data_IF_645942311990
#
_entry.id   IF_645942311990
#
_cell.length_a   1.000
_cell.length_b   1.000
_cell.length_c   1.000
_cell.angle_alpha   90.00
_cell.angle_beta   90.00
_cell.angle_gamma   90.00
#
_symmetry.space_group_name_H-M   'P 1'
#
loop_
_entity.id
_entity.type
_entity.pdbx_description
1 polymer ?
#
# COMPACT_ATOMS: atom_id res chain seq x y z
N UNK A 1 5.36 -23.31 -18.69
CA UNK A 1 4.16 -23.68 -18.30
C UNK A 1 2.74 -22.67 -18.52
N UNK A 2 2.19 -22.54 -19.44
CA UNK A 2 0.62 -22.16 -20.05
C UNK A 2 -0.26 -21.62 -18.51
N UNK A 3 -0.84 -20.50 -18.27
CA UNK A 3 -1.56 -20.28 -17.49
C UNK A 3 -2.71 -20.72 -18.01
N UNK A 4 -2.91 -21.87 -16.98
CA UNK A 4 -4.86 -22.23 -16.59
C UNK A 4 -5.87 -21.29 -17.03
N UNK A 5 -5.48 -19.94 -16.71
CA UNK A 5 -6.49 -19.05 -16.09
C UNK A 5 -6.21 -18.50 -17.65
N UNK A 6 -8.26 -18.06 -17.81
CA UNK A 6 -8.20 -17.09 -19.70
C UNK A 6 -8.23 -15.67 -18.66
N UNK A 7 -7.70 -14.39 -19.23
CA UNK A 7 -7.81 -13.36 -18.11
C UNK A 7 -8.61 -12.86 -18.70
N UNK A 8 -9.58 -12.03 -17.63
CA UNK A 8 -10.58 -11.10 -18.17
C UNK A 8 -9.74 -9.78 -18.79
N UNK A 9 -10.97 -9.28 -19.91
CA UNK A 9 -10.81 -8.11 -20.86
C UNK A 9 -9.58 -7.24 -20.47
N UNK A 10 -10.33 -6.62 -19.62
CA UNK A 10 -9.38 -5.27 -18.60
C UNK A 10 -8.31 -5.88 -18.35
N UNK A 11 -7.98 -7.16 -18.14
CA UNK A 11 -6.86 -7.45 -17.46
C UNK A 11 -5.80 -7.61 -18.67
N UNK A 12 -6.50 -8.10 -20.00
CA UNK A 12 -5.48 -7.98 -20.98
C UNK A 12 -5.04 -6.97 -21.46
N UNK A 13 -6.15 -6.05 -21.60
CA UNK A 13 -5.27 -4.68 -22.34
C UNK A 13 -4.64 -3.55 -21.14
N UNK A 14 -4.87 -4.29 -20.23
CA UNK A 14 -3.83 -3.36 -18.93
C UNK A 14 -2.48 -4.13 -19.61
N UNK A 15 -2.18 -5.44 -19.27
CA UNK A 15 -0.68 -5.60 -19.89
C UNK A 15 -0.54 -5.57 -21.09
N UNK A 16 -1.19 -5.04 -22.18
CA UNK A 16 -1.49 -4.75 -24.09
C UNK A 16 -0.62 -3.38 -23.28
N UNK A 17 -0.96 -2.74 -22.61
CA UNK A 17 -0.60 -1.10 -22.61
C UNK A 17 0.17 -0.64 -21.86
N UNK A 18 0.70 -1.96 -20.83
CA UNK A 18 1.91 -1.65 -20.19
C UNK A 18 3.18 -2.21 -21.40
N UNK A 19 2.65 -3.27 -22.07
CA UNK A 19 3.82 -3.50 -22.85
C UNK A 19 4.16 -2.36 -23.96
N UNK A 20 3.18 -2.04 -24.31
CA UNK A 20 3.15 -0.63 -25.51
C UNK A 20 3.97 0.54 -24.83
N UNK A 21 3.91 0.55 -23.92
CA UNK A 21 4.85 1.81 -22.93
C UNK A 21 5.85 1.01 -22.51
N UNK A 22 6.43 0.14 -23.17
CA UNK A 22 7.71 -0.09 -23.45
C UNK A 22 8.44 -1.01 -21.70
N UNK A 23 7.24 -1.62 -21.04
CA UNK A 23 7.07 -1.85 -20.17
C UNK A 23 7.37 -1.12 -18.76
N UNK A 24 7.14 -0.42 -19.12
CA UNK A 24 7.23 0.70 -17.56
C UNK A 24 6.22 1.38 -17.83
N UNK A 25 5.62 1.29 -16.43
CA UNK A 25 4.02 2.14 -16.36
C UNK A 25 3.21 1.61 -15.17
N UNK A 26 2.03 2.56 -14.98
CA UNK A 26 1.04 2.23 -13.60
C UNK A 26 -0.08 2.03 -14.39
N UNK A 27 -0.84 0.66 -13.57
CA UNK A 27 -1.66 0.33 -14.12
C UNK A 27 -3.08 0.40 -12.81
N UNK A 28 -4.04 1.01 -13.14
CA UNK A 28 -4.83 1.91 -12.11
C UNK A 28 -6.23 0.39 -11.59
N UNK A 29 -6.35 -0.26 -11.44
CA UNK A 29 -7.17 -1.17 -11.26
C UNK A 29 -8.02 -1.27 -9.62
N UNK A 30 -9.62 -1.26 -9.78
CA UNK A 30 -10.08 -1.60 -8.45
C UNK A 30 -9.85 -3.08 -7.95
N UNK A 31 -9.60 -2.82 -6.36
CA UNK A 31 -9.74 -3.90 -5.56
C UNK A 31 -10.65 -4.87 -6.23
N UNK A 32 -9.73 -5.87 -6.18
CA UNK A 32 -11.02 -7.77 -6.76
C UNK A 32 -10.73 -7.91 -7.79
N UNK A 33 -10.32 -7.21 -8.90
CA UNK A 33 -10.13 -6.82 -10.54
C UNK A 33 -8.91 -7.34 -10.70
N UNK A 34 -8.04 -7.95 -10.11
CA UNK A 34 -7.27 -9.28 -10.15
C UNK A 34 -5.50 -8.55 -10.82
N UNK A 35 -5.66 -7.25 -10.29
CA UNK A 35 -3.83 -6.72 -10.22
C UNK A 35 -2.76 -7.66 -10.05
N UNK A 36 -3.04 -8.19 -9.26
CA UNK A 36 -1.77 -9.51 -8.97
C UNK A 36 -1.66 -10.84 -10.24
N UNK A 37 -3.10 -10.72 -10.72
CA UNK A 37 -3.08 -11.64 -12.20
C UNK A 37 -2.26 -10.90 -13.04
N UNK A 38 -2.58 -9.70 -13.47
CA UNK A 38 -1.64 -9.02 -14.62
C UNK A 38 -0.39 -8.66 -14.26
N UNK A 39 0.16 -8.83 -12.99
CA UNK A 39 1.55 -8.86 -12.72
C UNK A 39 1.91 -10.11 -13.28
N UNK A 40 1.57 -11.58 -12.45
CA UNK A 40 1.86 -12.71 -12.99
C UNK A 40 1.76 -12.90 -14.81
N UNK A 41 1.22 -12.29 -15.54
CA UNK A 41 1.23 -12.61 -17.00
C UNK A 41 2.14 -11.48 -17.10
N UNK A 42 2.69 -10.50 -16.82
CA UNK A 42 3.42 -9.45 -17.24
C UNK A 42 5.12 -10.65 -16.55
N UNK A 43 5.03 -10.64 -15.11
CA UNK A 43 6.12 -11.72 -15.23
C UNK A 43 6.61 -12.93 -16.41
N UNK A 44 5.37 -13.40 -16.87
CA UNK A 44 5.80 -14.56 -17.91
C UNK A 44 6.10 -13.67 -18.96
N UNK A 45 5.48 -13.03 -19.72
CA UNK A 45 5.54 -12.10 -20.53
C UNK A 45 7.32 -11.21 -20.84
N UNK A 46 7.86 -11.00 -19.87
CA UNK A 46 8.96 -10.42 -19.63
C UNK A 46 9.91 -11.29 -19.48
N UNK A 47 9.97 -12.48 -18.88
CA UNK A 47 10.94 -13.89 -18.68
C UNK A 47 12.29 -12.88 -17.97
N UNK A 48 12.09 -12.09 -17.50
CA UNK A 48 13.24 -12.05 -16.55
C UNK A 48 13.16 -12.32 -14.91
N UNK A 49 14.43 -12.12 -13.94
CA UNK A 49 14.20 -12.47 -12.60
C UNK A 49 13.63 -11.20 -12.26
N UNK A 50 12.66 -11.13 -11.47
CA UNK A 50 11.81 -10.72 -11.11
C UNK A 50 11.35 -10.08 -9.61
N UNK A 51 11.78 -8.95 -9.14
CA UNK A 51 11.23 -8.64 -7.60
C UNK A 51 9.49 -8.06 -7.19
N UNK A 52 9.18 -8.72 -6.54
CA UNK A 52 7.67 -7.92 -6.40
C UNK A 52 8.20 -7.00 -4.84
N UNK A 53 7.48 -5.84 -5.01
CA UNK A 53 7.63 -5.20 -3.62
C UNK A 53 6.03 -4.71 -2.97
N UNK A 54 5.66 -4.65 -1.95
CA UNK A 54 4.45 -5.02 -1.69
C UNK A 54 4.48 -4.05 0.38
N UNK A 55 3.33 -3.83 0.70
CA UNK A 55 2.97 -2.97 1.90
C UNK A 55 3.64 -3.74 2.74
N UNK A 56 2.90 -4.75 2.80
CA UNK A 56 3.26 -5.18 4.54
C UNK A 56 3.69 -6.82 4.28
N UNK A 57 3.47 -7.69 5.62
CA UNK A 57 4.62 -9.20 5.45
C UNK A 57 3.52 -10.31 5.14
N UNK A 58 1.96 -9.98 5.54
CA UNK A 58 1.02 -10.80 5.20
C UNK A 58 0.90 -10.97 3.73
N UNK A 59 0.67 -9.58 2.77
CA UNK A 59 0.68 -9.44 1.53
C UNK A 59 2.20 -10.15 1.32
N UNK A 60 3.07 -10.33 1.39
CA UNK A 60 4.51 -10.93 0.93
C UNK A 60 4.13 -12.29 1.45
N UNK A 61 3.44 -13.02 2.18
CA UNK A 61 3.23 -14.28 2.05
C UNK A 61 1.98 -14.90 1.56
N UNK A 62 1.44 -13.63 1.16
CA UNK A 62 0.05 -13.95 0.26
C UNK A 62 0.53 -14.10 -1.42
N UNK A 63 1.11 -12.98 -1.55
CA UNK A 63 2.16 -13.12 -3.29
C UNK A 63 3.31 -14.13 -3.19
N UNK A 64 3.80 -14.96 -2.19
CA UNK A 64 4.63 -16.04 -2.37
C UNK A 64 3.82 -17.25 -2.41
N UNK A 65 2.68 -17.82 -1.80
CA UNK A 65 1.52 -18.58 -2.27
C UNK A 65 1.28 -18.40 -3.59
N UNK A 66 0.77 -17.60 -3.83
CA UNK A 66 0.28 -16.91 -5.27
C UNK A 66 1.27 -17.38 -6.49
N UNK A 67 2.20 -16.83 -6.15
CA UNK A 67 3.17 -17.09 -7.34
C UNK A 67 3.96 -18.77 -7.39
N UNK A 68 4.04 -19.12 -6.12
CA UNK A 68 4.68 -20.14 -6.01
C UNK A 68 3.40 -21.07 -6.65
N UNK A 69 2.53 -21.20 -6.45
CA UNK A 69 1.04 -21.53 -7.46
C UNK A 69 0.89 -21.53 -8.76
N UNK A 70 1.26 -20.61 -8.94
CA UNK A 70 1.43 -20.03 -10.87
C UNK A 70 2.02 -20.94 -11.36
N UNK A 71 3.52 -20.99 -10.94
CA UNK A 71 4.83 -21.05 -11.54
C UNK A 71 5.05 -22.35 -11.12
N UNK A 72 4.38 -23.07 -10.00
CA UNK A 72 5.02 -23.99 -9.58
C UNK A 72 7.14 -24.50 -9.86
N UNK A 73 7.22 -23.44 -9.08
CA UNK A 73 8.58 -22.87 -8.15
C UNK A 73 8.69 -22.46 -6.96
N UNK A 74 9.78 -22.43 -6.70
CA UNK A 74 9.98 -21.97 -5.13
C UNK A 74 10.23 -20.39 -5.02
N UNK A 75 9.52 -19.31 -4.20
CA UNK A 75 9.71 -18.19 -4.52
C UNK A 75 10.55 -17.34 -3.36
N UNK A 76 11.54 -16.24 -3.90
CA UNK A 76 12.15 -15.87 -2.55
C UNK A 76 11.33 -14.93 -1.87
N UNK A 77 11.92 -14.60 -0.82
CA UNK A 77 11.29 -14.09 0.12
C UNK A 77 12.33 -12.99 0.90
N UNK A 78 12.00 -11.53 1.09
CA UNK A 78 13.60 -10.80 1.55
C UNK A 78 12.55 -10.13 3.17
N UNK A 79 12.29 -9.85 4.09
CA UNK A 79 11.80 -9.08 5.20
C UNK A 79 11.07 -10.11 5.87
N UNK A 80 10.80 -9.83 7.57
CA UNK A 80 10.00 -10.85 8.00
C UNK A 80 11.07 -11.01 8.81
N UNK A 81 12.73 -11.69 8.93
CA UNK A 81 13.59 -12.37 9.18
C UNK A 81 14.07 -13.48 8.13
N UNK A 82 13.21 -13.39 6.93
CA UNK A 82 13.49 -13.93 5.59
C UNK A 82 14.83 -13.06 4.67
N UNK A 83 15.59 -14.04 4.32
CA UNK A 83 16.60 -13.78 3.68
C UNK A 83 16.75 -14.18 2.52
N UNK A 84 15.73 -14.71 1.89
CA UNK A 84 15.87 -15.92 0.54
C UNK A 84 15.88 -14.85 -0.28
N UNK A 85 16.72 -15.71 -1.62
CA UNK A 85 16.62 -14.60 -3.12
C UNK A 85 16.77 -15.59 -3.80
N UNK A 86 15.43 -15.75 -5.10
CA UNK A 86 15.11 -16.86 -6.10
C UNK A 86 15.31 -15.77 -7.22
N UNK A 87 15.31 -16.11 -8.28
CA UNK A 87 14.67 -15.94 -9.61
C UNK A 87 12.98 -14.62 -9.77
N UNK A 88 12.24 -15.35 -8.43
CA UNK A 88 11.14 -14.47 -8.49
C UNK A 88 11.07 -14.43 -6.96
N UNK A 89 11.27 -13.15 -6.11
CA UNK A 89 11.61 -12.50 -5.14
C UNK A 89 10.85 -11.73 -4.68
N UNK A 90 10.00 -11.67 -3.47
CA UNK A 90 8.96 -10.90 -2.85
C UNK A 90 9.97 -9.53 -1.93
N UNK A 91 9.53 -8.43 -1.39
CA UNK A 91 10.21 -8.03 -0.38
C UNK A 91 9.02 -7.16 0.16
N UNK A 92 9.04 -6.20 1.39
CA UNK A 92 8.26 -5.06 1.90
C UNK A 92 8.86 -4.26 1.54
N UNK A 93 8.51 -2.70 1.39
CA UNK A 93 8.82 -1.85 1.18
C UNK A 93 10.20 -1.31 2.17
N UNK A 94 9.90 -1.86 3.39
CA UNK A 94 10.60 -1.56 4.68
C UNK A 94 11.68 -2.30 4.06
N UNK A 95 12.06 -3.78 3.84
CA UNK A 95 13.27 -4.36 3.37
C UNK A 95 13.35 -3.85 2.08
N UNK A 96 12.82 -3.95 1.14
CA UNK A 96 13.53 -3.08 -0.21
C UNK A 96 14.62 -1.79 0.18
N UNK A 97 13.62 -0.98 1.30
CA UNK A 97 14.45 0.30 1.38
C UNK A 97 16.25 0.29 2.25
N UNK A 98 15.80 -1.07 2.93
CA UNK A 98 17.24 -1.29 3.76
C UNK A 98 18.22 -2.47 2.99
N UNK A 99 17.89 -3.16 1.69
CA UNK A 99 18.65 -4.19 1.20
C UNK A 99 18.80 -3.94 -0.52
N UNK A 100 18.14 -2.25 -0.55
CA UNK A 100 18.22 -2.23 -2.18
C UNK A 100 19.55 -1.95 -3.14
N UNK A 101 20.49 -1.92 -1.92
CA UNK A 101 22.11 -1.78 -2.41
C UNK A 101 22.43 -3.25 -2.93
N UNK A 102 22.10 -4.25 -2.57
CA UNK A 102 22.41 -5.52 -2.90
C UNK A 102 20.98 -6.40 -3.80
N UNK A 103 20.67 -5.35 -3.69
CA UNK A 103 19.31 -6.12 -4.27
C UNK A 103 19.01 -5.51 -6.19
N UNK A 104 19.30 -4.05 -5.84
CA UNK A 104 18.65 -3.35 -6.93
C UNK A 104 19.57 -4.05 -8.14
N UNK A 105 20.15 -4.57 -8.54
CA UNK A 105 21.21 -4.96 -9.59
C UNK A 105 20.87 -6.51 -10.42
N UNK A 106 19.89 -6.81 -8.95
CA UNK A 106 19.49 -8.90 -9.76
C UNK A 106 18.44 -8.92 -10.03
N UNK A 107 17.91 -7.99 -10.73
CA UNK A 107 16.64 -7.63 -11.21
C UNK A 107 16.50 -7.34 -11.98
N UNK A 108 15.64 -7.98 -13.18
CA UNK A 108 15.12 -7.54 -14.58
C UNK A 108 14.39 -6.84 -14.91
N UNK A 109 13.19 -6.97 -13.80
CA UNK A 109 11.69 -6.52 -13.90
C UNK A 109 11.27 -6.47 -12.08
N UNK A 110 10.76 -5.17 -11.95
CA UNK A 110 10.50 -4.92 -10.50
C UNK A 110 9.03 -4.56 -11.05
N UNK A 111 8.18 -4.87 -9.86
CA UNK A 111 6.60 -4.65 -9.70
C UNK A 111 6.62 -3.94 -8.36
N UNK A 112 5.64 -3.31 -8.18
CA UNK A 112 5.57 -2.45 -6.97
C UNK A 112 3.92 -2.70 -6.62
N UNK A 113 3.49 -3.19 -6.07
CA UNK A 113 2.11 -3.26 -5.28
C UNK A 113 1.61 -2.56 -4.57
N UNK A 114 0.15 -1.77 -4.30
CA UNK A 114 -0.18 -0.63 -3.69
C UNK A 114 1.16 0.53 -3.83
N UNK A 115 1.35 1.07 -5.07
CA UNK A 115 2.13 1.66 -5.87
C UNK A 115 2.25 3.23 -4.69
N UNK A 116 0.54 3.58 -4.30
CA UNK A 116 0.86 4.81 -3.79
C UNK A 116 1.37 4.69 -2.37
N UNK A 117 1.85 3.91 -2.01
CA UNK A 117 2.78 3.91 -0.48
C UNK A 117 4.35 4.61 -1.31
N UNK A 118 4.89 4.25 -2.27
CA UNK A 118 6.02 4.37 -3.41
C UNK A 118 6.41 5.90 -2.82
N UNK A 119 5.82 7.27 -3.23
CA UNK A 119 6.03 8.55 -2.90
C UNK A 119 6.32 9.29 -1.60
N UNK A 120 6.91 8.14 -0.36
CA UNK A 120 7.65 8.53 0.51
C UNK A 120 8.84 8.55 0.10
N UNK A 121 9.63 9.80 0.53
CA UNK A 121 11.16 10.22 0.14
C UNK A 121 12.48 8.55 1.07
N UNK A 122 11.80 8.29 1.94
CA UNK A 122 12.84 6.80 2.10
C UNK A 122 12.18 5.73 1.06
N UNK A 123 11.28 5.93 0.10
CA UNK A 123 11.22 4.49 -0.25
C UNK A 123 11.05 4.86 -2.01
N UNK A 124 11.01 6.35 -2.22
CA UNK A 124 11.14 6.51 -3.93
C UNK A 124 13.33 6.19 -3.99
N UNK A 125 13.73 6.20 -3.01
CA UNK A 125 15.21 5.91 -2.73
C UNK A 125 15.34 4.41 -3.43
N UNK A 126 14.63 3.70 -2.72
CA UNK A 126 15.06 2.18 -2.86
C UNK A 126 14.25 1.95 -4.47
N UNK A 127 13.52 2.42 -4.89
CA UNK A 127 13.43 2.26 -6.57
C UNK A 127 14.11 2.82 -7.19
N UNK A 128 14.96 4.17 -6.87
CA UNK A 128 15.90 5.10 -7.99
C UNK A 128 17.41 3.93 -7.52
N UNK A 129 17.09 3.01 -6.23
CA UNK A 129 18.64 2.13 -6.51
C UNK A 129 18.23 1.05 -7.49
N UNK A 130 17.41 0.78 -8.18
CA UNK A 130 16.78 -0.42 -9.08
C UNK A 130 17.28 -0.24 -10.30
N UNK A 131 18.19 -0.94 -11.03
CA UNK A 131 18.65 -1.06 -12.50
C UNK A 131 17.52 -1.38 -13.12
N UNK A 132 16.87 -2.40 -12.50
CA UNK A 132 15.27 -2.96 -13.46
C UNK A 132 15.29 -2.14 -14.47
N UNK A 133 15.19 -2.26 -15.64
CA UNK A 133 14.46 -2.12 -17.34
C UNK A 133 13.25 -2.16 -17.27
N UNK A 134 12.83 -2.83 -16.83
CA UNK A 134 11.13 -2.98 -16.84
C UNK A 134 10.53 -2.58 -15.53
N UNK A 135 9.39 -2.14 -15.63
CA UNK A 135 9.07 -1.29 -14.07
C UNK A 135 7.29 -1.02 -14.16
N UNK A 136 6.46 -1.84 -12.92
CA UNK A 136 5.09 -1.70 -13.53
C UNK A 136 4.50 -1.49 -12.04
N UNK A 137 4.62 -0.48 -11.88
CA UNK A 137 3.08 -0.03 -10.69
C UNK A 137 1.92 -0.29 -10.97
N UNK A 138 1.15 -0.85 -9.54
CA UNK A 138 0.00 -1.46 -9.59
C UNK A 138 -0.69 -0.91 -8.41
N UNK A 139 -1.97 -0.62 -8.01
CA UNK A 139 -3.07 0.28 -7.59
C UNK A 139 -4.34 0.55 -7.99
N UNK A 140 -5.26 0.51 -6.45
CA UNK A 140 -6.63 0.63 -7.19
C UNK A 140 -6.96 1.92 -6.73
N UNK A 141 -6.48 3.09 -6.19
CA UNK A 141 -6.31 4.24 -6.16
C UNK A 141 -4.47 5.20 -6.26
N UNK A 142 -4.65 6.18 -7.13
CA UNK A 142 -3.92 7.05 -7.19
C UNK A 142 -4.02 8.48 -7.08
N UNK A 143 -5.25 8.64 -6.58
CA UNK A 143 -5.27 9.92 -5.91
C UNK A 143 -4.69 10.42 -4.49
N UNK A 144 -3.89 11.57 -4.86
CA UNK A 144 -2.82 12.08 -4.20
C UNK A 144 -2.73 13.75 -4.36
N UNK A 145 -2.99 14.76 -3.19
CA UNK A 145 -3.49 15.94 -3.85
C UNK A 145 -1.73 16.78 -3.56
N UNK A 146 -1.25 15.89 -3.43
CA UNK A 146 0.80 15.96 -2.81
C UNK A 146 1.85 16.51 -4.20
N UNK A 147 1.45 16.50 -5.28
CA UNK A 147 2.27 16.24 -6.10
C UNK A 147 3.16 15.07 -6.58
N UNK A 148 3.12 14.01 -5.88
CA UNK A 148 3.84 12.88 -5.93
C UNK A 148 3.78 11.65 -6.78
N UNK A 149 3.02 12.25 -7.75
CA UNK A 149 2.33 11.87 -9.06
C UNK A 149 3.92 12.00 -9.74
N UNK A 150 4.32 13.02 -10.13
CA UNK A 150 5.77 13.64 -10.84
C UNK A 150 6.76 12.48 -10.76
N UNK A 151 7.43 12.02 -9.51
CA UNK A 151 7.90 11.22 -9.00
C UNK A 151 7.70 9.85 -9.14
N UNK A 152 6.52 9.51 -9.24
CA UNK A 152 6.09 8.30 -9.44
C UNK A 152 6.36 8.00 -11.21
N UNK A 153 6.24 8.89 -11.56
CA UNK A 153 6.03 9.04 -12.84
C UNK A 153 7.72 8.66 -13.67
N UNK A 154 8.51 9.76 -13.16
CA UNK A 154 9.90 9.48 -13.66
C UNK A 154 10.35 8.14 -13.29
N UNK A 155 10.35 7.62 -12.01
CA UNK A 155 10.72 6.30 -11.45
C UNK A 155 9.98 4.81 -12.31
N UNK A 156 8.69 4.80 -12.52
CA UNK A 156 8.00 3.77 -12.92
C UNK A 156 7.32 3.75 -14.52
N UNK A 157 7.37 5.25 -15.00
CA UNK A 157 6.50 5.46 -16.56
C UNK A 157 5.38 5.62 -16.11
N UNK A 158 4.40 6.52 -16.66
CA UNK A 158 2.84 7.03 -16.76
C UNK A 158 2.10 6.03 -16.43
N UNK A 159 0.77 6.89 -15.79
CA UNK A 159 -0.33 5.80 -15.94
C UNK A 159 -0.62 5.47 -17.36
N UNK A 160 -0.62 3.79 -17.57
CA UNK A 160 -0.54 3.26 -18.90
C UNK A 160 -2.30 2.73 -18.94
N UNK A 161 -2.82 2.24 -18.03
CA UNK A 161 -4.29 1.63 -17.80
C UNK A 161 -4.78 1.86 -16.94
N UNK A 162 -6.39 2.63 -16.81
CA UNK A 162 -7.05 3.20 -15.74
C UNK A 162 -8.43 2.38 -15.46
N UNK A 163 -9.27 1.36 -14.96
CA UNK A 163 -10.26 1.36 -14.85
C UNK A 163 -10.83 1.44 -13.57
N UNK A 164 -12.55 2.27 -13.27
CA UNK A 164 -12.77 2.67 -12.18
C UNK A 164 -14.38 1.04 -11.82
N UNK A 165 -14.51 1.61 -10.88
CA UNK A 165 -14.97 0.51 -10.49
C UNK A 165 -16.46 0.23 -11.23
N UNK A 166 -17.22 1.62 -11.59
CA UNK A 166 -18.37 1.41 -11.86
C UNK A 166 -17.85 1.19 -13.61
N UNK A 167 -16.85 1.35 -13.96
CA UNK A 167 -16.65 -0.06 -15.56
C UNK A 167 -16.95 -1.11 -15.18
N UNK A 168 -16.70 -1.84 -14.11
CA UNK A 168 -16.23 -3.11 -13.62
C UNK A 168 -17.26 -4.18 -12.79
N UNK A 169 -18.49 -3.31 -11.97
CA UNK A 169 -19.47 -3.51 -11.67
C UNK A 169 -20.60 -4.28 -12.03
N UNK A 170 -21.21 -5.12 -11.69
CA UNK A 170 -21.72 -6.19 -12.71
C UNK A 170 -21.08 -7.34 -13.48
N UNK A 171 -20.24 -7.01 -13.99
CA UNK A 171 -19.48 -7.60 -15.21
C UNK A 171 -18.72 -8.75 -14.74
N UNK A 172 -17.44 -8.09 -13.46
CA UNK A 172 -16.26 -8.88 -12.96
C UNK A 172 -16.06 -8.23 -11.35
N UNK A 173 -16.88 -7.62 -10.78
CA UNK A 173 -16.92 -6.90 -9.61
C UNK A 173 -18.63 -7.00 -9.32
N UNK A 174 -18.35 -8.13 -8.20
CA UNK A 174 -20.09 -8.10 -7.67
C UNK A 174 -20.18 -7.27 -7.31
N UNK A 175 -21.87 -7.00 -7.77
CA UNK A 175 -23.02 -5.87 -7.41
C UNK A 175 -22.36 -5.15 -5.48
N UNK A 176 -22.50 -4.25 -5.50
CA UNK A 176 -22.54 -3.88 -3.92
C UNK A 176 -23.58 -2.50 -3.76
N UNK A 177 -24.28 -2.56 -2.34
CA UNK A 177 -24.26 -1.47 -2.14
C UNK A 177 -23.53 -0.37 -0.88
N UNK A 178 -23.29 0.24 -1.00
CA UNK A 178 -22.18 1.12 0.11
C UNK A 178 -23.57 2.06 1.20
N UNK A 179 -23.92 1.20 2.17
CA UNK A 179 -23.85 2.02 3.16
C UNK A 179 -23.44 2.74 3.87
N UNK A 180 -23.32 4.32 4.61
CA UNK A 180 -23.11 5.00 5.73
C UNK A 180 -23.55 5.53 6.55
N UNK A 181 -22.98 4.56 7.79
CA UNK A 181 -23.53 4.12 9.59
C UNK A 181 -22.67 5.22 10.17
N UNK A 182 -23.51 6.31 10.26
CA UNK A 182 -23.03 6.97 11.03
C UNK A 182 -22.54 6.65 12.73
N UNK A 183 -22.12 6.51 13.62
CA UNK A 183 -21.95 5.86 14.61
C UNK A 183 -21.14 7.24 15.81
N UNK A 184 -21.96 7.75 16.55
CA UNK A 184 -21.58 8.59 17.58
C UNK A 184 -20.50 8.38 18.93
N UNK A 185 -19.58 8.77 19.28
CA UNK A 185 -19.30 8.49 20.32
C UNK A 185 -19.89 8.60 21.62
N UNK A 186 -20.05 7.59 22.41
CA UNK A 186 -20.28 7.55 23.49
C UNK A 186 -20.25 8.68 23.95
N UNK A 187 -20.89 9.91 25.43
CA UNK A 187 -20.01 10.95 26.13
C UNK A 187 -18.45 10.74 26.83
N UNK A 188 -18.21 9.51 27.19
CA UNK A 188 -17.34 9.36 27.94
C UNK A 188 -16.41 9.33 27.26
N UNK A 189 -16.82 8.63 25.73
CA UNK A 189 -15.54 8.37 24.54
C UNK A 189 -15.02 10.27 23.89
N UNK A 190 -16.33 10.99 23.61
CA UNK A 190 -16.09 12.14 23.31
C UNK A 190 -15.52 13.17 24.34
N UNK A 191 -15.61 12.75 25.72
CA UNK A 191 -14.97 14.00 26.74
C UNK A 191 -13.29 13.43 26.72
N UNK A 192 -12.96 11.86 26.70
CA UNK A 192 -11.36 11.27 26.56
C UNK A 192 -11.25 11.53 25.28
N UNK A 193 -11.89 11.28 24.04
CA UNK A 193 -11.24 12.26 23.11
C UNK A 193 -10.81 13.96 22.71
N UNK A 194 -11.70 14.76 23.80
CA UNK A 194 -11.87 15.79 23.44
C UNK A 194 -10.50 16.68 24.53
N UNK A 195 -10.39 15.92 25.67
CA UNK A 195 -9.46 16.29 26.99
C UNK A 195 -8.20 15.80 26.22
N UNK A 196 -7.46 14.23 25.67
CA UNK A 196 -6.54 13.97 25.01
C UNK A 196 -6.29 14.97 23.27
N UNK A 197 -7.08 15.23 22.72
CA UNK A 197 -6.92 16.29 21.84
C UNK A 197 -6.36 17.65 22.22
N UNK A 198 -7.24 17.94 22.94
CA UNK A 198 -6.23 19.32 23.71
C UNK A 198 -5.17 19.35 24.54
N UNK A 199 -5.09 18.26 24.99
CA UNK A 199 -3.38 18.41 25.67
C UNK A 199 -2.45 18.34 24.81
N UNK A 200 -3.34 17.23 23.18
CA UNK A 200 -1.99 17.12 22.28
C UNK A 200 -2.00 18.58 21.33
N UNK A 201 -3.04 19.52 21.19
CA UNK A 201 -3.06 20.58 20.58
C UNK A 201 -2.26 21.59 21.06
N UNK A 202 -2.12 21.70 22.30
CA UNK A 202 -1.95 23.03 23.32
C UNK A 202 -0.03 22.69 23.39
N UNK A 203 0.10 21.06 23.34
CA UNK A 203 2.15 20.73 22.91
C UNK A 203 2.04 21.63 21.48
N UNK A 204 1.21 21.43 20.55
CA UNK A 204 1.79 21.74 18.97
C UNK A 204 1.87 23.06 19.07
N UNK A 205 1.09 23.76 19.92
CA UNK A 205 1.14 25.24 20.02
C UNK A 205 2.17 25.64 20.44
N UNK A 206 3.02 25.17 21.92
CA UNK A 206 3.24 25.65 22.34
C UNK A 206 5.07 25.26 22.16
N UNK A 207 5.25 24.47 20.97
CA UNK A 207 6.28 24.21 20.18
C UNK A 207 6.40 24.41 18.47
N UNK A 208 5.38 25.38 18.45
CA UNK A 208 5.00 25.78 17.35
C UNK A 208 5.31 24.55 16.03
N UNK A 209 4.90 23.40 16.06
CA UNK A 209 4.51 22.54 15.43
C UNK A 209 3.45 22.52 14.35
N UNK A 210 3.53 22.51 13.12
CA UNK A 210 2.84 22.36 12.45
C UNK A 210 2.66 20.85 11.91
N UNK A 211 1.17 19.80 12.06
CA UNK A 211 1.39 18.83 11.47
C UNK A 211 1.27 18.40 10.04
N UNK A 212 0.73 19.23 9.22
CA UNK A 212 0.24 19.14 7.78
C UNK A 212 1.28 19.24 7.17
N UNK A 213 2.79 19.51 7.39
CA UNK A 213 3.73 20.19 6.63
C UNK A 213 4.49 18.60 6.61
N UNK A 214 5.79 18.41 5.67
CA UNK A 214 6.40 17.46 5.25
C UNK A 214 7.53 16.95 6.64
N UNK A 215 7.26 17.67 7.45
CA UNK A 215 8.27 17.84 8.61
C UNK A 215 7.53 17.84 10.17
N UNK A 216 6.47 18.00 9.70
CA UNK A 216 5.47 18.22 10.72
C UNK A 216 5.73 16.39 11.90
N UNK A 217 5.14 15.39 11.51
CA UNK A 217 5.45 14.59 11.88
C UNK A 217 6.95 14.07 13.23
N UNK A 218 7.73 14.46 12.35
CA UNK A 218 8.96 14.31 12.22
C UNK A 218 9.66 14.83 13.89
N UNK A 219 9.60 16.50 13.51
CA UNK A 219 9.21 17.51 14.15
C UNK A 219 8.66 17.23 15.89
N UNK A 220 7.69 16.76 15.68
CA UNK A 220 6.51 16.38 16.61
C UNK A 220 6.99 15.21 17.54
N UNK A 221 7.83 14.23 17.34
CA UNK A 221 8.89 12.64 17.57
C UNK A 221 9.99 13.51 18.13
N UNK A 222 10.33 14.26 17.53
CA UNK A 222 11.52 14.77 18.10
C UNK A 222 11.27 15.74 19.57
N UNK A 223 10.36 16.41 19.31
CA UNK A 223 10.21 17.28 20.84
C UNK A 223 9.85 16.42 21.63
N UNK A 224 8.82 15.75 21.31
CA UNK A 224 7.96 14.30 22.14
C UNK A 224 9.22 13.75 23.23
N UNK A 225 10.28 13.01 22.40
CA UNK A 225 11.41 12.72 23.43
C UNK A 225 11.94 13.10 24.38
N UNK A 226 12.20 14.58 24.22
CA UNK A 226 13.06 15.30 24.78
C UNK A 226 12.37 15.67 26.10
N UNK A 227 10.93 15.48 26.86
CA UNK A 227 10.63 16.29 28.24
C UNK A 227 9.20 15.22 28.64
N UNK A 228 9.21 15.01 29.84
CA UNK A 228 8.25 14.03 30.37
C UNK A 228 6.81 15.42 29.53
N UNK A 229 6.51 15.98 29.17
CA UNK A 229 5.64 16.91 29.11
C UNK A 229 5.27 16.04 27.56
N UNK A 230 6.61 16.08 26.51
CA UNK A 230 6.27 15.42 24.88
C UNK A 230 5.67 14.34 25.59
N UNK A 231 6.60 13.48 26.09
CA UNK A 231 5.81 11.88 26.06
C UNK A 231 4.43 11.80 26.43
N UNK A 232 3.51 12.94 27.43
CA UNK A 232 1.98 13.02 27.32
C UNK A 232 1.70 13.62 26.74
N UNK A 233 1.44 14.26 25.63
CA UNK A 233 1.77 14.72 24.29
C UNK A 233 1.44 13.48 23.39
N UNK A 234 2.55 12.89 23.16
CA UNK A 234 2.59 11.71 22.24
C UNK A 234 1.92 10.62 22.40
N UNK A 235 1.03 9.83 24.10
CA UNK A 235 0.32 9.56 24.68
C UNK A 235 -1.35 10.11 24.26
N UNK A 236 -1.18 11.37 24.43
CA UNK A 236 -2.94 12.00 24.12
C UNK A 236 -3.22 11.93 22.76
N UNK A 237 -2.21 11.82 22.01
CA UNK A 237 -2.07 11.99 20.39
C UNK A 237 -2.51 10.46 19.82
N UNK A 238 -2.40 9.38 20.86
CA UNK A 238 -2.37 8.14 20.29
C UNK A 238 -3.49 7.27 20.55
N UNK A 239 -3.74 8.07 22.30
CA UNK A 239 -5.36 7.82 22.49
C UNK A 239 -6.43 8.58 21.94
N UNK A 240 -6.36 9.92 21.17
CA UNK A 240 -7.32 10.55 20.34
C UNK A 240 -7.50 9.82 19.15
N UNK A 241 -6.53 9.05 18.46
CA UNK A 241 -6.67 8.32 17.46
C UNK A 241 -6.52 7.26 17.68
N UNK A 242 -6.82 6.37 18.89
CA UNK A 242 -7.17 4.96 19.17
C UNK A 242 -8.89 5.23 19.54
N UNK A 243 -9.69 6.57 20.25
CA UNK A 243 -10.61 6.51 20.24
C UNK A 243 -11.39 6.83 18.84
N UNK A 244 -10.84 7.55 18.23
CA UNK A 244 -11.55 8.19 16.84
C UNK A 244 -11.63 6.88 15.81
N UNK A 245 -10.59 5.83 15.84
CA UNK A 245 -10.49 4.74 15.00
C UNK A 245 -11.24 3.71 15.63
N UNK A 246 -11.32 3.26 16.94
CA UNK A 246 -11.97 1.64 17.46
C UNK A 246 -12.39 2.55 18.70
N UNK A 247 -13.29 3.10 18.75
CA UNK A 247 -14.24 3.33 20.21
C UNK A 247 -15.23 1.99 20.43
N UNK A 248 -15.54 2.08 21.59
CA UNK A 248 -16.20 0.99 22.08
C UNK A 248 -17.84 0.75 21.29
N UNK A 249 -18.37 2.44 20.53
CA UNK A 249 -19.40 2.37 20.19
C UNK A 249 -19.30 1.62 18.82
N UNK A 250 -18.20 2.16 17.85
CA UNK A 250 -17.72 1.61 16.73
C UNK A 250 -17.77 -0.01 16.55
N UNK A 251 -16.80 -0.77 17.59
CA UNK A 251 -16.47 -1.82 17.66
C UNK A 251 -18.33 -2.77 17.89
N UNK A 252 -19.10 -2.08 18.83
CA UNK A 252 -20.17 -2.74 19.23
C UNK A 252 -21.37 -2.60 17.49
N UNK A 253 -21.36 -1.69 17.28
CA UNK A 253 -22.03 -1.40 15.49
C UNK A 253 -21.46 -2.61 14.52
N UNK A 254 -19.96 -2.69 14.65
CA UNK A 254 -19.14 -3.79 13.98
C UNK A 254 -19.71 -5.16 13.98
N UNK A 255 -19.66 -5.61 15.55
CA UNK A 255 -20.34 -6.58 15.90
C UNK A 255 -21.96 -6.83 15.07
N UNK A 256 -22.54 -5.79 15.53
CA UNK A 256 -24.10 -6.01 14.85
C UNK A 256 -24.03 -6.62 13.66
N UNK A 257 -23.28 -5.80 12.61
CA UNK A 257 -23.18 -5.78 11.39
C UNK A 257 -22.99 -7.12 11.14
N UNK A 258 -21.78 -7.44 11.57
CA UNK A 258 -21.18 -9.64 11.60
C UNK A 258 -22.26 -10.39 11.86
N UNK A 259 -22.84 -9.85 13.14
CA UNK A 259 -24.23 -10.85 13.82
C UNK A 259 -25.05 -11.12 12.21
N UNK A 260 -25.57 -9.79 11.51
CA UNK A 260 -26.50 -9.52 10.24
C UNK A 260 -26.41 -10.63 9.39
N UNK A 261 -24.87 -10.63 9.15
CA UNK A 261 -24.36 -11.22 7.94
C UNK A 261 -23.71 -12.24 8.22
N UNK A 262 -23.22 -13.25 9.35
CA UNK A 262 -22.73 -14.46 9.59
C UNK A 262 -24.07 -15.39 8.87
N UNK A 263 -23.70 -15.90 7.96
CA UNK A 263 -24.51 -17.19 7.62
C UNK A 263 -23.53 -18.27 7.24
#
# INVERSE_FOLDING_TARGET
QQHSRTPYPHQQEALDAWQAAERRGIVVLPTGAGKSYVAEMAIVSVQRSTLVVVPTLDLMAQWARTLEQAFGIRVGMVGGGEHRVEDITITTYDSAYRHMDRLGNRFGFIVFDEVHHLPGATYLQSASLSIAPYRLGLTATLERNDGAHDALSALLGPVVYRQSVSNLRGEYLSEYDTHRIEVHLSEEERQLYEESREQYLAFLDKHNIRMGGSNGWRKFLQATNRSAEGRMALKAYRKQRQVAMASASKLDCLADIFAQHST
#
